data_IF_186676960724
#
_entry.id   IF_186676960724
#
_cell.length_a   1.000
_cell.length_b   1.000
_cell.length_c   1.000
_cell.angle_alpha   90.00
_cell.angle_beta   90.00
_cell.angle_gamma   90.00
#
_symmetry.space_group_name_H-M   'P 1'
#
loop_
_entity.id
_entity.type
_entity.pdbx_description
1 polymer ?
#
# COMPACT_ATOMS: atom_id res chain seq x y z
N UNK A 1 22.06 -14.45 -13.51
CA UNK A 1 20.47 -14.38 -13.20
C UNK A 1 20.36 -13.79 -11.40
N UNK A 2 19.53 -12.98 -11.44
CA UNK A 2 18.91 -12.76 -10.14
C UNK A 2 18.26 -13.53 -9.28
N UNK A 3 18.49 -13.86 -7.65
CA UNK A 3 18.23 -14.49 -7.21
C UNK A 3 17.87 -14.24 -5.77
N UNK A 4 16.82 -14.44 -5.12
CA UNK A 4 16.92 -14.12 -3.30
C UNK A 4 17.34 -15.02 -2.63
N UNK A 5 17.35 -15.92 -3.26
CA UNK A 5 18.01 -17.40 -2.41
C UNK A 5 19.61 -17.09 -2.09
N UNK A 6 20.68 -16.42 -3.59
CA UNK A 6 21.23 -15.99 -4.10
C UNK A 6 22.30 -14.55 -2.96
N UNK A 7 20.98 -13.76 -3.36
CA UNK A 7 20.87 -12.60 -2.19
C UNK A 7 21.39 -12.86 -0.98
N UNK A 8 20.44 -14.01 -0.14
CA UNK A 8 20.58 -14.26 1.16
C UNK A 8 21.93 -15.03 1.57
N UNK A 9 22.47 -15.74 0.56
CA UNK A 9 23.72 -16.51 1.08
C UNK A 9 25.17 -15.29 0.65
N UNK A 10 24.92 -14.42 -0.05
CA UNK A 10 26.10 -13.65 -0.33
C UNK A 10 26.09 -12.55 0.30
N UNK A 11 24.85 -12.06 0.62
CA UNK A 11 24.57 -10.71 1.67
C UNK A 11 23.76 -10.92 2.79
N UNK A 12 24.60 -12.20 3.35
CA UNK A 12 23.51 -12.03 5.00
C UNK A 12 23.26 -11.06 5.57
N UNK A 13 23.96 -10.16 5.86
CA UNK A 13 23.82 -9.54 6.97
C UNK A 13 22.75 -8.21 6.38
N UNK A 14 23.09 -8.06 5.24
CA UNK A 14 22.05 -6.37 4.57
C UNK A 14 20.77 -7.54 4.74
N UNK A 15 20.54 -8.68 4.49
CA UNK A 15 19.19 -9.69 4.53
C UNK A 15 18.48 -9.45 5.73
N UNK A 16 19.08 -9.72 6.65
CA UNK A 16 19.37 -9.67 8.30
C UNK A 16 18.80 -8.13 8.60
N UNK A 17 19.62 -7.22 8.75
CA UNK A 17 18.97 -5.70 8.37
C UNK A 17 18.25 -5.23 7.94
N UNK A 18 17.24 -5.94 6.57
CA UNK A 18 16.22 -5.77 5.88
C UNK A 18 14.88 -6.33 6.48
N UNK A 19 15.12 -7.41 7.16
CA UNK A 19 14.24 -8.36 8.07
C UNK A 19 13.68 -7.04 9.10
N UNK A 20 14.86 -6.68 10.09
CA UNK A 20 14.54 -5.65 10.81
C UNK A 20 14.43 -4.49 10.13
N UNK A 21 14.41 -4.22 9.33
CA UNK A 21 13.66 -3.01 8.47
C UNK A 21 11.92 -3.59 8.30
N UNK A 22 11.66 -4.33 8.15
CA UNK A 22 10.55 -4.45 8.19
C UNK A 22 10.08 -5.07 9.18
N UNK A 23 10.40 -5.52 10.41
CA UNK A 23 9.70 -5.89 11.38
C UNK A 23 9.67 -4.08 11.83
N UNK A 24 10.42 -3.14 11.90
CA UNK A 24 10.35 -1.92 12.10
C UNK A 24 8.96 -1.09 11.93
N UNK A 25 9.06 -1.09 10.36
CA UNK A 25 8.07 -0.17 9.71
C UNK A 25 6.49 -1.02 9.25
N UNK A 26 6.33 -2.36 9.71
CA UNK A 26 5.53 -3.12 9.74
C UNK A 26 4.27 -2.78 10.93
N UNK A 27 4.90 -1.51 11.76
CA UNK A 27 3.89 -0.73 12.68
C UNK A 27 3.46 0.05 12.44
N UNK A 28 4.12 0.82 11.65
CA UNK A 28 3.23 2.19 10.74
C UNK A 28 2.35 1.81 9.83
N UNK A 29 1.28 3.23 10.03
CA UNK A 29 0.02 2.71 9.60
C UNK A 29 0.47 3.18 7.79
N UNK A 30 -0.70 2.32 7.07
CA UNK A 30 -0.40 2.92 5.70
C UNK A 30 -1.60 5.03 5.89
N UNK A 31 -0.74 5.11 5.03
CA UNK A 31 -1.19 6.53 4.87
C UNK A 31 -2.63 6.51 4.12
N UNK A 32 -2.93 5.82 3.09
CA UNK A 32 -4.33 5.46 2.65
C UNK A 32 -5.58 4.97 3.63
N UNK A 33 -5.04 4.36 4.27
CA UNK A 33 -5.95 3.89 5.50
C UNK A 33 -6.10 5.08 6.94
N UNK A 34 -5.60 5.91 6.93
CA UNK A 34 -5.84 7.02 7.65
C UNK A 34 -7.08 7.69 8.46
N UNK A 35 -7.93 8.01 7.13
CA UNK A 35 -9.44 8.08 7.51
C UNK A 35 -10.41 7.38 7.22
N UNK A 36 -10.12 6.38 6.82
CA UNK A 36 -10.64 4.71 7.25
C UNK A 36 -11.10 4.27 8.01
N UNK A 37 -9.50 4.32 9.21
CA UNK A 37 -9.74 3.38 10.30
C UNK A 37 -10.58 4.67 11.13
N UNK A 38 -10.97 5.86 10.91
CA UNK A 38 -11.52 6.84 12.11
C UNK A 38 -13.13 6.48 11.66
N UNK A 39 -13.37 6.24 10.27
CA UNK A 39 -14.98 5.43 10.09
C UNK A 39 -15.64 4.37 10.96
N UNK A 40 -16.56 4.91 11.29
CA UNK A 40 -17.33 4.14 12.39
C UNK A 40 -17.66 2.60 11.11
N UNK A 41 -18.73 2.61 10.82
CA UNK A 41 -18.93 1.57 9.40
C UNK A 41 -18.13 1.03 8.79
N UNK A 42 -18.38 -0.11 8.29
CA UNK A 42 -17.76 -0.68 7.19
C UNK A 42 -17.98 -0.46 5.51
N UNK A 43 -18.84 -0.15 5.59
CA UNK A 43 -19.03 0.05 4.35
C UNK A 43 -18.07 1.53 4.66
N UNK A 44 -18.10 2.85 4.91
CA UNK A 44 -17.37 3.83 4.69
C UNK A 44 -16.23 3.40 4.81
N UNK A 45 -15.99 2.52 5.67
CA UNK A 45 -14.32 1.98 5.89
C UNK A 45 -13.87 1.67 4.38
N UNK A 46 -14.30 0.34 3.66
CA UNK A 46 -14.44 0.13 2.36
C UNK A 46 -14.17 1.33 1.40
N UNK A 47 -15.61 2.31 1.16
CA UNK A 47 -15.44 3.25 0.35
C UNK A 47 -13.84 4.40 -0.04
N UNK A 48 -13.60 4.73 1.87
CA UNK A 48 -12.39 5.38 2.16
C UNK A 48 -10.99 4.89 1.66
N UNK A 49 -11.18 3.34 1.43
CA UNK A 49 -9.89 2.63 1.63
C UNK A 49 -9.52 2.73 -0.40
N UNK A 50 -10.92 2.42 -0.64
CA UNK A 50 -10.84 2.59 -2.29
C UNK A 50 -10.62 3.91 -2.91
N UNK A 51 -11.00 4.77 -2.50
CA UNK A 51 -10.97 6.46 -2.67
C UNK A 51 -9.60 6.92 -2.32
N UNK A 52 -8.86 6.44 -1.23
CA UNK A 52 -7.66 6.83 -1.32
C UNK A 52 -6.66 5.69 -1.97
N UNK A 53 -7.12 4.51 -2.14
CA UNK A 53 -6.00 4.03 -3.17
C UNK A 53 -5.88 4.59 -4.48
N UNK A 54 -6.96 4.94 -4.64
CA UNK A 54 -7.53 5.42 -6.20
C UNK A 54 -6.78 7.37 -6.60
N UNK A 55 -6.99 7.91 -5.56
CA UNK A 55 -6.43 8.92 -5.11
C UNK A 55 -4.49 9.06 -5.10
N UNK A 56 -4.30 8.01 -4.23
CA UNK A 56 -2.79 7.97 -4.04
C UNK A 56 -1.74 8.01 -5.10
N UNK A 57 -1.45 8.72 -5.59
CA UNK A 57 -0.61 8.83 -7.14
C UNK A 57 0.49 9.94 -6.87
N UNK A 58 1.46 10.39 -7.45
CA UNK A 58 2.71 11.36 -7.73
C UNK A 58 2.31 12.69 -6.34
N UNK A 59 2.22 11.95 -5.15
CA UNK A 59 1.74 12.87 -4.04
C UNK A 59 2.65 12.08 -2.70
N UNK A 60 3.37 13.03 -1.79
CA UNK A 60 4.26 12.73 -0.30
C UNK A 60 2.79 11.92 0.31
N UNK A 61 3.54 11.31 1.05
CA UNK A 61 2.63 10.37 2.67
C UNK A 61 1.77 11.13 2.96
N UNK A 62 2.73 12.53 3.43
CA UNK A 62 2.33 13.69 5.05
C UNK A 62 1.07 14.34 4.23
N UNK A 63 1.50 15.00 2.41
CA UNK A 63 0.57 15.53 1.87
C UNK A 63 -0.45 15.07 1.60
N UNK A 64 -0.85 13.41 1.43
CA UNK A 64 -1.86 12.85 0.91
C UNK A 64 -2.53 12.59 2.29
N UNK A 65 -2.04 12.15 3.43
CA UNK A 65 -2.89 12.21 4.40
C UNK A 65 -3.45 13.85 4.92
N UNK A 66 -2.81 14.54 5.16
CA UNK A 66 -3.50 16.12 4.74
C UNK A 66 -4.51 16.17 3.82
N UNK A 67 -4.40 15.80 2.48
CA UNK A 67 -5.89 15.45 1.60
C UNK A 67 -6.67 14.90 1.78
N UNK A 68 -6.66 13.29 2.46
CA UNK A 68 -7.40 13.02 2.78
C UNK A 68 -8.20 13.50 4.36
N UNK A 69 -7.72 13.86 5.05
CA UNK A 69 -8.27 14.67 6.53
C UNK A 69 -9.61 15.72 5.98
N UNK A 70 -8.98 16.66 5.31
CA UNK A 70 -9.37 17.78 4.36
C UNK A 70 -10.45 17.10 3.90
N UNK A 71 -10.96 16.05 2.93
CA UNK A 71 -11.53 15.77 2.52
C UNK A 71 -12.79 15.19 3.16
N UNK A 72 -12.50 14.64 3.99
CA UNK A 72 -13.34 13.95 5.57
C UNK A 72 -13.89 14.60 6.31
N UNK A 73 -13.01 16.06 6.51
CA UNK A 73 -13.64 17.15 6.81
C UNK A 73 -15.29 18.05 6.31
N UNK A 74 -14.27 17.90 5.11
CA UNK A 74 -15.26 19.05 4.57
C UNK A 74 -16.57 17.67 3.67
N UNK A 75 -16.64 16.31 3.58
CA UNK A 75 -17.37 15.55 3.30
C UNK A 75 -17.54 14.31 4.11
N UNK A 76 -18.27 14.91 5.36
CA UNK A 76 -17.99 13.72 6.44
C UNK A 76 -18.73 12.38 5.84
N UNK A 77 -18.26 10.69 6.49
CA UNK A 77 -18.95 9.79 6.02
C UNK A 77 -19.75 9.08 4.99
N UNK A 78 -20.66 9.29 4.46
CA UNK A 78 -21.18 8.74 3.22
C UNK A 78 -21.38 9.74 1.96
N UNK A 79 -21.24 11.33 2.96
CA UNK A 79 -21.65 12.18 1.91
C UNK A 79 -20.91 12.62 0.18
N UNK A 80 -19.75 11.87 0.22
CA UNK A 80 -19.11 11.63 -1.27
C UNK A 80 -19.79 11.13 -1.90
N UNK A 81 -20.63 9.64 -1.92
CA UNK A 81 -21.51 8.94 -2.43
C UNK A 81 -22.87 8.78 -2.51
N UNK A 82 -23.16 9.39 -1.21
CA UNK A 82 -25.20 9.39 -1.31
C UNK A 82 -25.33 10.46 -1.97
N UNK A 83 -26.36 10.49 -2.86
CA UNK A 83 -27.59 11.59 -3.71
C UNK A 83 -27.65 12.28 -2.72
N UNK A 84 -27.82 13.91 -3.56
CA UNK A 84 -26.81 14.50 -4.45
C UNK A 84 -25.74 14.23 -4.40
N UNK A 85 -24.34 13.60 -5.03
CA UNK A 85 -23.47 13.53 -4.94
C UNK A 85 -23.01 15.28 -4.62
N UNK A 86 -21.86 15.99 -4.63
CA UNK A 86 -21.10 16.99 -4.17
C UNK A 86 -20.29 17.12 -5.87
N UNK A 87 -20.82 18.85 -5.80
CA UNK A 87 -20.02 19.27 -7.11
C UNK A 87 -18.76 18.98 -7.28
N UNK A 88 -18.36 18.89 -8.89
CA UNK A 88 -17.05 18.70 -8.83
C UNK A 88 -16.51 20.06 -8.82
N UNK A 89 -16.59 20.95 -8.81
CA UNK A 89 -15.84 22.38 -8.23
C UNK A 89 -15.77 22.45 -6.81
N UNK A 90 -16.47 21.74 -5.69
CA UNK A 90 -16.51 21.76 -4.28
C UNK A 90 -15.02 20.86 -3.66
N UNK A 91 -14.93 19.81 -4.98
CA UNK A 91 -14.15 18.59 -4.60
C UNK A 91 -13.29 19.74 -5.23
N UNK A 92 -12.71 19.77 -6.24
CA UNK A 92 -11.59 20.67 -6.76
C UNK A 92 -11.24 21.94 -5.76
N UNK A 93 -12.52 22.72 -5.26
CA UNK A 93 -12.06 23.45 -3.94
C UNK A 93 -11.32 23.27 -2.86
N UNK A 94 -11.73 21.80 -2.54
CA UNK A 94 -11.01 21.27 -1.43
C UNK A 94 -9.53 20.97 -0.90
N UNK A 95 -9.42 20.43 -2.28
CA UNK A 95 -8.34 19.74 -3.11
C UNK A 95 -6.88 20.89 -3.17
N UNK A 96 -7.41 21.98 -3.89
CA UNK A 96 -6.76 23.15 -4.04
C UNK A 96 -6.21 23.49 -2.61
N UNK A 97 -7.51 23.54 -1.49
CA UNK A 97 -7.06 24.23 -0.10
C UNK A 97 -6.24 23.23 0.44
N UNK A 98 -6.21 22.11 -0.11
CA UNK A 98 -5.37 21.17 1.03
C UNK A 98 -4.26 21.07 0.77
N UNK A 99 -3.36 21.44 -0.32
CA UNK A 99 -2.20 21.70 -1.58
C UNK A 99 -1.42 23.04 -1.74
N UNK A 100 -2.83 23.79 -1.07
CA UNK A 100 -2.59 25.57 -1.76
C UNK A 100 -2.54 25.67 -2.89
N UNK A 101 -2.19 25.26 -3.73
CA UNK A 101 -2.18 24.67 -5.13
C UNK A 101 -3.07 23.89 -6.27
N UNK A 102 -2.78 24.12 -7.41
CA UNK A 102 -3.29 23.40 -8.10
C UNK A 102 -2.50 22.27 -9.19
N UNK A 103 -1.11 22.24 -9.09
CA UNK A 103 -0.13 21.78 -9.64
C UNK A 103 0.26 20.23 -9.65
N UNK A 104 -0.80 19.78 -8.51
CA UNK A 104 -1.18 18.53 -8.32
C UNK A 104 -1.20 18.03 -9.89
N UNK A 105 -0.69 16.87 -10.29
CA UNK A 105 -0.54 15.95 -11.78
C UNK A 105 -1.93 15.56 -11.71
N UNK A 106 -2.86 14.99 -10.71
CA UNK A 106 -4.22 14.61 -10.90
C UNK A 106 -5.24 15.57 -10.92
N UNK A 107 -5.00 16.71 -10.65
CA UNK A 107 -6.16 17.86 -10.14
C UNK A 107 -7.03 17.52 -11.13
N UNK A 108 -6.82 17.78 -12.66
CA UNK A 108 -7.75 17.68 -13.69
C UNK A 108 -8.90 16.45 -13.34
N UNK A 109 -8.18 15.64 -12.94
CA UNK A 109 -8.66 14.50 -13.18
C UNK A 109 -9.60 13.99 -11.56
N UNK A 110 -9.45 14.72 -10.78
CA UNK A 110 -9.97 14.28 -9.25
C UNK A 110 -11.59 14.15 -9.02
N UNK A 111 -12.42 15.31 -9.51
CA UNK A 111 -13.49 14.97 -9.54
C UNK A 111 -13.92 13.71 -10.46
N UNK A 112 -13.17 13.14 -11.39
CA UNK A 112 -13.39 11.92 -12.28
C UNK A 112 -13.14 10.45 -11.33
N UNK A 113 -12.02 10.87 -10.68
CA UNK A 113 -11.81 9.34 -9.48
C UNK A 113 -12.97 9.71 -8.61
N UNK A 114 -13.37 10.88 -7.57
CA UNK A 114 -14.16 10.77 -6.85
C UNK A 114 -16.23 10.02 -7.43
N UNK A 115 -15.97 10.47 -9.15
CA UNK A 115 -17.28 9.81 -9.55
C UNK A 115 -17.10 8.25 -9.91
N UNK A 116 -16.18 8.11 -10.15
CA UNK A 116 -15.77 6.74 -10.58
C UNK A 116 -15.97 5.89 -9.12
N UNK A 117 -15.80 6.18 -8.04
CA UNK A 117 -15.37 5.16 -7.05
C UNK A 117 -16.84 5.13 -6.61
N UNK A 118 -17.55 6.42 -6.05
CA UNK A 118 -18.57 7.09 -5.61
C UNK A 118 -19.68 5.90 -6.77
N UNK A 119 -19.39 5.57 -8.47
CA UNK A 119 -20.34 5.09 -8.94
C UNK A 119 -20.19 3.66 -8.17
N UNK A 120 -19.07 2.99 -8.05
CA UNK A 120 -18.61 1.55 -7.82
C UNK A 120 -19.59 1.65 -6.39
N UNK A 121 -19.22 2.29 -5.20
CA UNK A 121 -20.02 2.41 -4.10
C UNK A 121 -21.78 2.22 -4.45
N UNK A 122 -21.97 3.22 -5.22
CA UNK A 122 -23.53 3.43 -5.14
C UNK A 122 -24.12 2.05 -5.96
N UNK A 123 -23.57 1.44 -6.83
CA UNK A 123 -23.90 -0.04 -7.44
C UNK A 123 -23.80 -1.27 -6.55
N UNK A 124 -22.94 -1.41 -5.78
CA UNK A 124 -22.85 -2.16 -4.73
C UNK A 124 -23.69 -2.09 -3.48
N UNK A 125 -23.73 -0.39 -2.83
CA UNK A 125 -24.86 -0.54 -1.93
C UNK A 125 -24.16 -0.69 -0.57
N UNK A 126 -24.54 -2.23 0.00
CA UNK A 126 -23.68 -2.73 0.97
C UNK A 126 -22.02 -3.06 0.50
N UNK A 127 -21.36 -2.34 0.60
CA UNK A 127 -20.18 -3.14 0.51
C UNK A 127 -19.32 -4.24 1.17
N UNK A 128 -19.80 -3.99 2.70
CA UNK A 128 -19.91 -5.14 3.63
C UNK A 128 -20.02 -6.60 3.24
N UNK A 129 -21.16 -6.78 2.73
CA UNK A 129 -22.07 -7.67 2.12
C UNK A 129 -21.82 -8.43 0.60
N UNK A 130 -20.79 -7.29 -0.20
CA UNK A 130 -20.28 -7.37 -1.42
C UNK A 130 -19.09 -7.56 -1.17
N UNK A 131 -18.53 -7.04 0.12
CA UNK A 131 -16.73 -7.34 0.23
C UNK A 131 -16.84 -9.53 0.92
N UNK A 132 -17.80 -9.81 1.91
CA UNK A 132 -18.21 -11.25 2.35
C UNK A 132 -18.65 -11.93 1.45
N UNK A 133 -19.18 -11.49 0.23
CA UNK A 133 -19.95 -12.49 -0.85
C UNK A 133 -18.93 -12.79 -2.05
N UNK A 134 -17.48 -12.09 -1.63
CA UNK A 134 -16.59 -12.40 -3.01
C UNK A 134 -15.01 -12.81 -2.53
N UNK A 135 -14.69 -13.48 -3.93
CA UNK A 135 -13.14 -13.75 -3.39
C UNK A 135 -11.92 -12.76 -3.76
N UNK A 136 -10.82 -13.30 -3.17
CA UNK A 136 -9.98 -12.14 -3.82
C UNK A 136 -10.21 -11.55 -5.35
N UNK A 137 -10.16 -13.10 -6.07
CA UNK A 137 -9.76 -13.05 -7.42
C UNK A 137 -10.98 -11.99 -7.86
N UNK A 138 -12.78 -12.32 -7.43
CA UNK A 138 -13.73 -11.66 -7.85
C UNK A 138 -13.38 -10.03 -7.16
N UNK A 139 -13.04 -9.77 -6.36
CA UNK A 139 -12.97 -8.30 -5.91
C UNK A 139 -11.54 -7.41 -6.80
N UNK A 140 -10.71 -8.39 -7.44
CA UNK A 140 -9.66 -7.87 -8.02
C UNK A 140 -10.78 -7.27 -9.48
N UNK A 141 -11.35 -8.23 -9.65
CA UNK A 141 -12.10 -8.16 -11.19
C UNK A 141 -12.99 -6.67 -10.79
N UNK A 142 -13.90 -7.13 -10.03
CA UNK A 142 -15.25 -6.03 -9.79
C UNK A 142 -14.14 -4.44 -9.22
N UNK A 143 -12.90 -4.43 -8.08
CA UNK A 143 -12.22 -3.19 -8.45
C UNK A 143 -11.50 -2.35 -9.71
N UNK A 144 -12.18 -3.65 -10.98
CA UNK A 144 -11.44 -3.19 -12.71
C UNK A 144 -12.64 -1.94 -13.07
N UNK A 145 -13.52 -2.40 -12.43
CA UNK A 145 -14.76 -1.07 -12.80
C UNK A 145 -14.94 0.37 -12.61
N UNK A 146 -13.41 0.80 -11.50
CA UNK A 146 -13.33 2.32 -11.11
C UNK A 146 -12.06 2.13 -11.85
N UNK A 147 -12.12 3.00 -12.79
CA UNK A 147 -11.49 3.62 -14.20
C UNK A 147 -10.14 3.73 -13.64
N UNK A 148 -9.96 4.70 -12.66
CA UNK A 148 -8.55 4.72 -12.13
C UNK A 148 -7.78 3.94 -11.17
N UNK A 149 -8.02 2.57 -11.26
CA UNK A 149 -7.25 1.67 -10.41
C UNK A 149 -6.51 1.30 -11.28
N UNK A 150 -6.27 1.57 -12.57
CA UNK A 150 -5.25 1.41 -13.14
C UNK A 150 -5.67 0.06 -13.97
N UNK A 151 -4.88 0.02 -15.71
CA UNK A 151 -5.61 -0.38 -16.94
C UNK A 151 -4.86 -2.20 -17.41
N UNK A 152 -3.25 -2.02 -16.54
CA UNK A 152 -2.53 -3.10 -16.67
C UNK A 152 -3.01 -4.24 -16.03
N UNK A 153 -2.19 -5.56 -16.29
CA UNK A 153 -2.03 -6.89 -15.28
C UNK A 153 -0.70 -7.50 -15.17
N UNK A 154 -0.09 -7.14 -13.78
CA UNK A 154 -1.47 -7.03 -12.83
C UNK A 154 -1.25 -5.57 -12.65
N UNK A 155 -2.79 -5.25 -11.69
CA UNK A 155 -3.37 -3.45 -11.64
C UNK A 155 -3.03 -3.51 -10.35
N UNK A 156 -1.91 -2.95 -10.28
CA UNK A 156 -1.44 -2.49 -8.73
C UNK A 156 -2.04 -1.63 -7.94
N UNK A 157 -3.20 -1.00 -8.12
CA UNK A 157 -4.27 -0.29 -7.04
C UNK A 157 -5.11 -1.55 -6.56
N UNK A 158 -5.38 -1.88 -7.55
CA UNK A 158 -6.60 -2.93 -7.57
C UNK A 158 -5.52 -4.08 -5.70
N UNK A 159 -4.84 -4.43 -6.57
CA UNK A 159 -3.81 -5.32 -5.36
C UNK A 159 -4.25 -4.65 -4.04
N UNK A 160 -3.20 -3.78 -4.05
CA UNK A 160 -3.09 -2.92 -2.97
C UNK A 160 -4.40 -2.30 -2.16
N UNK A 161 -5.54 -2.61 -2.88
CA UNK A 161 -6.92 -2.25 -1.94
C UNK A 161 -7.43 -3.53 -1.66
N UNK A 162 -7.22 -4.65 -2.71
CA UNK A 162 -7.63 -5.65 -1.58
C UNK A 162 -6.67 -6.11 -0.36
N UNK A 163 -5.36 -6.16 -0.18
CA UNK A 163 -4.40 -5.62 0.38
C UNK A 163 -5.63 -5.25 1.94
N UNK A 164 -4.71 -4.05 1.44
CA UNK A 164 -5.77 -3.11 2.99
C UNK A 164 -7.15 -3.30 3.10
N UNK A 165 -7.74 -4.19 2.64
CA UNK A 165 -8.90 -4.05 3.46
C UNK A 165 -8.20 -5.48 4.02
N UNK A 166 -8.48 -6.37 3.63
CA UNK A 166 -8.05 -7.90 4.55
C UNK A 166 -7.19 -8.47 5.04
N UNK A 167 -5.58 -7.10 5.04
CA UNK A 167 -4.92 -7.79 6.19
C UNK A 167 -5.16 -6.91 7.04
N UNK A 168 -4.43 -7.72 8.05
CA UNK A 168 -4.43 -7.39 9.94
C UNK A 168 -4.04 -5.92 10.03
N UNK A 169 -4.63 -5.47 11.27
CA UNK A 169 -3.93 -4.00 11.67
C UNK A 169 -2.69 -4.31 11.97
N UNK A 170 -1.73 -3.20 12.19
CA UNK A 170 -2.15 -1.69 11.20
C UNK A 170 -1.96 -1.50 9.99
N UNK A 171 -1.14 -2.79 9.00
CA UNK A 171 -1.36 -2.98 7.59
C UNK A 171 -2.36 -2.74 6.71
N UNK A 172 -3.45 -3.31 7.51
CA UNK A 172 -4.91 -3.33 6.55
C UNK A 172 -6.13 -2.87 7.90
N UNK A 173 -7.13 -3.41 7.53
CA UNK A 173 -8.44 -3.38 8.09
C UNK A 173 -8.70 -4.65 8.45
N UNK A 174 -8.59 -5.70 9.07
CA UNK A 174 -8.91 -6.77 9.01
C UNK A 174 -10.48 -7.32 8.59
N UNK A 175 -10.82 -6.45 7.41
CA UNK A 175 -11.43 -6.95 7.33
C UNK A 175 -12.20 -8.72 6.44
N UNK A 176 -12.88 -9.04 6.30
CA UNK A 176 -12.80 -10.32 6.00
C UNK A 176 -13.60 -10.43 4.41
N UNK A 177 -13.17 -11.58 3.80
CA UNK A 177 -13.95 -11.58 2.43
C UNK A 177 -13.85 -13.41 2.07
N UNK A 178 -14.99 -13.73 0.95
CA UNK A 178 -15.14 -14.80 0.65
C UNK A 178 -13.56 -15.71 0.74
N UNK A 179 -13.21 -17.57 1.59
CA UNK A 179 -11.88 -17.35 1.59
C UNK A 179 -11.72 -18.18 0.20
N UNK A 180 -10.42 -18.02 -0.49
CA UNK A 180 -9.95 -18.26 -1.45
C UNK A 180 -8.14 -18.79 -1.59
N UNK A 181 -7.82 -19.82 -2.05
CA UNK A 181 -6.60 -20.37 -1.72
C UNK A 181 -5.77 -19.05 -3.12
N UNK A 182 -6.40 -18.27 -3.74
CA UNK A 182 -5.55 -18.12 -5.15
C UNK A 182 -5.61 -16.29 -4.41
N UNK A 183 -4.47 -15.46 -4.50
CA UNK A 183 -4.35 -14.15 -4.17
C UNK A 183 -3.95 -13.19 -5.62
N UNK A 184 -4.56 -12.06 -5.48
CA UNK A 184 -3.78 -10.81 -6.18
C UNK A 184 -2.16 -10.78 -5.90
N UNK A 185 -1.25 -10.45 -6.90
CA UNK A 185 0.10 -10.10 -6.71
C UNK A 185 -0.03 -9.50 -5.84
N UNK A 186 1.30 -9.48 -4.80
CA UNK A 186 1.55 -8.21 -4.02
C UNK A 186 1.99 -7.22 -4.23
N UNK A 187 1.93 -5.66 -3.74
CA UNK A 187 1.78 -4.85 -4.34
C UNK A 187 3.09 -4.53 -4.55
N UNK A 188 4.04 -3.93 -5.37
CA UNK A 188 5.44 -3.77 -5.95
C UNK A 188 5.38 -1.92 -6.26
N UNK A 189 5.45 -1.37 -4.47
CA UNK A 189 5.56 -0.19 -4.66
C UNK A 189 6.87 0.43 -4.72
N UNK A 190 7.06 1.85 -4.94
CA UNK A 190 8.14 2.64 -5.40
C UNK A 190 9.14 2.36 -4.21
N UNK A 191 8.74 2.84 -3.07
CA UNK A 191 9.72 2.58 -2.31
C UNK A 191 10.15 0.78 -2.40
N UNK A 192 9.24 -0.09 -2.10
CA UNK A 192 9.95 -1.69 -2.91
C UNK A 192 10.81 -1.52 -3.85
N UNK A 193 10.31 -0.96 -4.87
CA UNK A 193 10.92 -1.13 -6.04
C UNK A 193 12.43 -0.69 -5.93
N UNK A 194 12.92 0.77 -5.28
CA UNK A 194 14.38 1.74 -4.92
C UNK A 194 14.89 0.29 -4.10
N UNK A 195 14.11 -0.16 -3.02
CA UNK A 195 15.53 -1.32 -2.19
C UNK A 195 15.63 -2.13 -3.03
N UNK A 196 14.72 -2.91 -4.31
CA UNK A 196 14.99 -3.70 -4.98
C UNK A 196 16.63 -3.56 -5.80
N UNK A 197 16.09 -2.15 -6.50
CA UNK A 197 17.18 -1.79 -7.39
C UNK A 197 18.66 -1.16 -6.51
N UNK A 198 18.38 -0.65 -5.43
CA UNK A 198 19.53 -0.01 -4.90
C UNK A 198 20.54 -1.13 -3.68
N UNK A 199 19.60 -1.63 -3.22
CA UNK A 199 20.23 -2.66 -1.70
C UNK A 199 19.99 -4.31 -2.16
N UNK A 200 18.60 -4.61 -3.07
CA UNK A 200 18.35 -5.61 -2.53
C UNK A 200 18.75 -6.56 -4.02
N UNK A 201 18.58 -7.99 -4.21
CA UNK A 201 19.46 -8.66 -4.87
C UNK A 201 19.10 -8.45 -6.58
N UNK A 202 18.82 -7.65 -6.69
CA UNK A 202 19.29 -6.61 -8.62
C UNK A 202 19.34 -5.06 -8.47
N UNK A 203 20.43 -4.98 -7.68
CA UNK A 203 21.19 -3.83 -7.27
C UNK A 203 22.02 -3.33 -8.81
N UNK A 204 22.43 -4.38 -9.50
CA UNK A 204 22.96 -4.62 -10.90
C UNK A 204 21.78 -5.52 -11.71
N UNK A 205 20.88 -4.25 -12.39
CA UNK A 205 19.77 -4.38 -13.23
C UNK A 205 18.96 -4.46 -13.51
N UNK A 206 18.29 -4.41 -11.82
CA UNK A 206 16.34 -4.51 -11.89
C UNK A 206 15.58 -3.26 -12.89
N UNK A 207 16.33 -2.44 -13.77
CA UNK A 207 16.00 -1.37 -14.59
C UNK A 207 15.30 -2.36 -15.66
N UNK A 208 16.68 -3.27 -16.08
CA UNK A 208 16.28 -4.25 -17.36
C UNK A 208 15.60 -5.65 -16.54
N UNK A 209 15.06 -5.81 -16.23
CA UNK A 209 13.79 -6.74 -15.98
C UNK A 209 13.01 -6.45 -16.26
N UNK A 210 11.61 -7.65 -17.08
CA UNK A 210 10.68 -6.85 -17.37
C UNK A 210 9.78 -7.19 -16.28
N UNK A 211 8.71 -6.81 -16.29
CA UNK A 211 7.64 -6.63 -14.94
C UNK A 211 7.28 -7.62 -14.25
N UNK A 212 7.21 -9.36 -15.35
CA UNK A 212 6.85 -10.04 -14.69
C UNK A 212 8.11 -10.77 -13.77
N UNK A 213 9.19 -10.78 -13.99
CA UNK A 213 10.33 -10.85 -13.29
C UNK A 213 10.63 -9.99 -12.13
N UNK A 214 10.59 -8.43 -12.49
CA UNK A 214 10.11 -7.62 -11.14
C UNK A 214 9.12 -8.49 -9.83
N UNK A 215 8.36 -8.67 -10.81
CA UNK A 215 7.17 -8.62 -9.55
C UNK A 215 7.53 -10.08 -8.92
N UNK A 216 7.60 -11.26 -9.76
CA UNK A 216 8.12 -12.56 -8.87
C UNK A 216 9.88 -12.34 -8.19
N UNK A 217 10.49 -11.16 -8.48
CA UNK A 217 11.37 -11.42 -7.34
C UNK A 217 10.76 -10.21 -6.10
N UNK A 218 9.70 -9.75 -6.24
CA UNK A 218 9.33 -8.92 -5.34
C UNK A 218 8.82 -9.74 -4.08
N UNK A 219 7.98 -10.86 -4.85
CA UNK A 219 7.40 -11.36 -4.24
C UNK A 219 7.68 -12.87 -3.38
N UNK A 220 8.82 -13.12 -3.95
CA UNK A 220 10.58 -13.85 -3.48
C UNK A 220 10.87 -13.72 -2.19
N UNK A 221 11.30 -12.20 -2.29
CA UNK A 221 12.14 -11.51 -1.08
C UNK A 221 11.16 -10.96 -0.16
N UNK A 222 9.74 -10.72 -0.16
CA UNK A 222 8.85 -10.41 0.78
C UNK A 222 8.38 -11.78 1.77
N UNK A 223 8.14 -12.70 0.78
CA UNK A 223 8.44 -14.51 1.19
C UNK A 223 9.70 -14.84 2.15
N UNK A 224 10.61 -14.51 1.75
CA UNK A 224 11.71 -14.56 2.45
C UNK A 224 11.81 -13.92 3.55
N UNK A 225 12.26 -12.65 3.52
CA UNK A 225 11.85 -11.81 4.82
C UNK A 225 10.79 -12.05 5.79
N UNK A 226 9.85 -12.04 5.61
CA UNK A 226 8.87 -12.49 6.63
C UNK A 226 9.23 -14.15 7.06
N UNK A 227 9.37 -15.05 6.34
CA UNK A 227 9.88 -16.17 6.84
C UNK A 227 10.63 -15.99 7.49
N UNK A 228 12.09 -15.48 7.96
CA UNK A 228 12.43 -15.11 8.43
C UNK A 228 12.71 -14.46 9.88
N UNK A 229 11.73 -13.55 9.59
CA UNK A 229 11.45 -12.94 11.01
C UNK A 229 9.97 -14.00 12.07
N UNK A 230 9.54 -14.99 11.10
CA UNK A 230 8.38 -16.20 11.81
C UNK A 230 9.82 -16.71 12.42
N UNK A 231 10.71 -17.64 11.80
CA UNK A 231 11.85 -18.62 12.57
C UNK A 231 12.21 -17.60 13.79
N UNK A 232 12.50 -16.60 13.70
CA UNK A 232 13.35 -15.39 15.04
C UNK A 232 12.21 -15.55 16.07
N UNK A 233 10.61 -16.05 15.95
CA UNK A 233 9.64 -15.55 16.82
C UNK A 233 9.75 -16.72 17.73
N UNK A 234 9.47 -16.05 19.21
CA UNK A 234 9.73 -16.69 20.69
C UNK A 234 8.23 -18.09 20.32
N UNK A 235 7.43 -17.58 19.77
CA UNK A 235 5.97 -18.54 19.59
C UNK A 235 5.99 -19.68 18.56
N UNK A 236 5.96 -20.82 19.10
CA UNK A 236 6.47 -21.99 18.38
C UNK A 236 5.52 -22.65 17.33
N UNK A 237 4.21 -21.76 17.42
CA UNK A 237 3.18 -21.99 16.22
C UNK A 237 3.48 -21.28 15.33
N UNK A 238 3.84 -20.05 15.55
CA UNK A 238 4.34 -19.37 14.53
C UNK A 238 5.94 -19.53 13.30
N UNK A 239 6.48 -20.22 14.49
CA UNK A 239 7.44 -20.43 13.90
C UNK A 239 7.27 -21.94 12.83
N UNK A 240 6.19 -21.96 13.05
CA UNK A 240 5.79 -23.38 12.31
C UNK A 240 4.77 -23.05 11.08
N UNK A 241 3.98 -22.21 11.09
CA UNK A 241 3.26 -21.81 10.15
C UNK A 241 4.06 -21.68 9.01
N UNK A 242 3.40 -21.61 7.43
CA UNK A 242 3.34 -21.54 6.59
C UNK A 242 3.28 -19.48 6.25
N UNK A 243 4.22 -19.17 5.12
CA UNK A 243 4.13 -17.78 4.97
C UNK A 243 2.70 -17.27 3.98
N UNK A 244 1.57 -17.67 3.94
CA UNK A 244 0.45 -16.59 3.02
C UNK A 244 0.36 -15.49 2.25
N UNK A 245 -0.23 -15.30 1.37
CA UNK A 245 -0.28 -13.87 0.72
C UNK A 245 -0.82 -12.49 2.18
N UNK A 246 -1.15 -12.37 3.17
CA UNK A 246 -1.61 -11.46 4.04
C UNK A 246 -0.40 -11.10 4.89
N UNK A 247 0.43 -12.73 5.34
CA UNK A 247 1.50 -12.43 5.85
C UNK A 247 2.67 -11.87 5.37
N UNK A 248 2.73 -12.56 4.07
CA UNK A 248 3.90 -11.70 3.36
C UNK A 248 3.14 -10.65 3.03
N UNK A 249 2.69 -9.77 2.87
CA UNK A 249 2.21 -8.54 2.67
C UNK A 249 2.42 -7.49 3.90
N UNK A 250 3.30 -7.91 5.03
CA UNK A 250 3.76 -6.89 5.89
C UNK A 250 4.80 -6.33 5.71
N UNK A 251 5.83 -7.21 4.23
CA UNK A 251 7.00 -7.21 4.01
C UNK A 251 6.59 -6.30 2.65
N UNK A 252 5.63 -6.04 2.14
CA UNK A 252 5.50 -5.83 1.06
C UNK A 252 5.09 -3.63 1.58
N UNK A 253 4.59 -4.11 2.82
CA UNK A 253 3.78 -2.64 3.56
C UNK A 253 5.28 -1.80 4.10
N UNK A 254 5.84 -2.89 4.20
CA UNK A 254 7.07 -2.34 5.22
C UNK A 254 7.86 -1.76 3.90
N UNK A 255 8.52 -2.46 3.37
CA UNK A 255 9.26 -1.82 2.22
C UNK A 255 8.82 -0.38 1.02
N UNK A 256 7.31 -0.02 1.37
CA UNK A 256 7.11 1.13 0.49
C UNK A 256 7.21 2.27 1.39
N UNK A 257 8.24 2.49 2.74
CA UNK A 257 8.35 3.21 2.77
C UNK A 257 10.00 3.56 2.86
N UNK A 258 10.56 2.90 2.22
CA UNK A 258 12.02 2.67 1.40
C UNK A 258 12.33 3.81 0.80
N UNK A 259 13.16 5.11 1.33
CA UNK A 259 13.45 6.55 0.48
C UNK A 259 11.86 7.05 -0.10
N UNK A 260 11.00 6.86 0.41
CA UNK A 260 9.36 7.43 0.69
C UNK A 260 9.50 8.50 0.45
N UNK A 261 9.06 9.86 0.10
CA UNK A 261 9.68 11.15 0.41
C UNK A 261 8.36 11.55 1.64
N UNK A 262 8.75 12.30 2.74
CA UNK A 262 8.41 12.75 3.42
C UNK A 262 8.48 14.16 3.39
N UNK A 263 8.07 15.25 4.65
CA UNK A 263 7.58 16.64 4.66
C UNK A 263 8.92 16.97 4.55
N UNK A 264 10.34 16.58 5.30
CA UNK A 264 11.67 16.89 5.33
C UNK A 264 12.66 15.98 4.90
N UNK A 265 12.74 14.97 3.45
CA UNK A 265 12.86 14.27 3.46
C UNK A 265 12.50 12.96 2.84
N UNK A 266 13.24 11.60 3.33
CA UNK A 266 12.74 10.42 3.47
C UNK A 266 11.67 10.23 4.92
N UNK A 267 11.05 9.58 4.57
CA UNK A 267 9.57 8.57 5.63
C UNK A 267 10.53 7.98 6.40
N UNK A 268 11.38 7.18 5.70
CA UNK A 268 12.23 6.41 6.77
C UNK A 268 12.96 7.26 7.69
N UNK A 269 14.11 8.05 7.24
CA UNK A 269 14.88 8.85 8.14
C UNK A 269 14.13 9.56 9.02
N UNK A 270 13.13 10.22 8.62
CA UNK A 270 11.97 10.74 10.17
C UNK A 270 11.88 9.45 11.14
N UNK A 271 10.97 8.50 10.83
CA UNK A 271 10.77 7.47 11.56
C UNK A 271 12.13 6.63 12.48
N UNK A 272 13.76 6.73 11.58
CA UNK A 272 14.54 6.11 12.35
C UNK A 272 15.16 7.53 13.26
N UNK A 273 14.67 8.55 13.75
CA UNK A 273 15.91 9.30 14.00
C UNK A 273 17.41 9.90 13.63
N UNK A 274 16.11 10.79 12.17
CA UNK A 274 17.37 10.70 11.04
C UNK A 274 18.20 9.81 10.85
N UNK A 275 18.22 8.23 10.25
CA UNK A 275 18.88 7.49 10.17
C UNK A 275 19.56 6.71 11.40
N UNK A 276 19.43 7.15 12.64
CA UNK A 276 20.43 6.94 13.30
C UNK A 276 19.98 5.68 13.93
N UNK A 277 18.51 5.06 14.05
CA UNK A 277 18.06 3.81 14.47
C UNK A 277 17.50 2.92 13.21
N UNK A 278 18.28 3.50 12.07
CA UNK A 278 17.40 2.27 11.09
C UNK A 278 18.70 1.19 10.93
N UNK A 279 17.75 -0.02 10.75
CA UNK A 279 18.93 -0.99 10.44
C UNK A 279 19.74 -1.02 9.11
N UNK A 280 19.02 -0.42 7.92
CA UNK A 280 19.75 -0.27 6.85
C UNK A 280 20.86 0.82 6.78
N UNK A 281 21.16 1.71 7.79
CA UNK A 281 21.88 3.04 8.06
C UNK A 281 23.06 2.32 6.98
N UNK A 282 24.28 1.66 7.56
CA UNK A 282 25.35 1.00 7.12
C UNK A 282 25.90 0.79 5.69
N UNK A 283 24.36 0.44 4.87
CA UNK A 283 24.50 -0.19 3.60
C UNK A 283 23.64 1.19 2.19
N UNK A 284 22.87 2.01 3.44
CA UNK A 284 22.39 3.15 2.22
C UNK A 284 23.05 4.44 2.39
N UNK A 285 23.85 4.38 1.31
CA UNK A 285 24.16 5.75 0.90
C UNK A 285 23.44 7.47 1.24
N UNK A 286 21.88 6.74 1.47
CA UNK A 286 21.12 7.99 2.00
C UNK A 286 21.32 8.46 3.22
N UNK A 287 21.90 7.40 4.03
CA UNK A 287 22.36 7.59 5.30
C UNK A 287 22.57 9.21 5.86
N UNK A 288 23.43 9.35 4.96
CA UNK A 288 24.19 10.84 5.66
C UNK A 288 23.25 12.14 5.65
#
# INVERSE_FOLDING_TARGET
MVSVKRFIHDEPALFKATAEFVRLFARIDDPVLTVAKQEKGANERIAWTLLGTALFQDVSFPEFVTLLQALNEKFPGEKLWTLPVPKAQDIEACVESAFGCRTWSMFENVAGIFWSVGLFVRRHGNLQEWLWSRTPEEIWRDLGEIYFMGKGNPRPKVCAAIYRLLAPAPVGLSLDCAPSPKWPPLPLTMGARRYLSILGPASDGFADLEPAQKQKLATDMYVALVQHLMEQSDNVEVKKSKVDALTAYVAAHSLQFYLEDGTDGFICRLSTDRCRKCPLREYCSYAE
#
